data_IF_434226919197
#
_entry.id   IF_434226919197
#
_cell.length_a   1.000
_cell.length_b   1.000
_cell.length_c   1.000
_cell.angle_alpha   90.00
_cell.angle_beta   90.00
_cell.angle_gamma   90.00
#
_symmetry.space_group_name_H-M   'P 1'
#
loop_
_entity.id
_entity.type
_entity.pdbx_description
1 polymer ?
#
# COMPACT_ATOMS: atom_id res chain seq x y z
N UNK A 1 -2.74 -2.15 -8.31
CA UNK A 1 -3.71 -1.70 -7.27
C UNK A 1 -3.59 -0.33 -7.20
N UNK A 2 -4.47 0.84 -7.64
CA UNK A 2 -3.84 2.50 -7.53
C UNK A 2 -4.07 2.74 -6.82
N UNK A 3 -3.23 2.22 -5.54
CA UNK A 3 -3.38 3.06 -4.45
C UNK A 3 -2.59 4.82 -4.08
N UNK A 4 -1.90 4.74 -5.12
CA UNK A 4 -1.27 6.59 -5.67
C UNK A 4 -2.57 7.10 -6.16
N UNK A 5 -3.12 6.47 -6.79
CA UNK A 5 -4.75 7.06 -6.94
C UNK A 5 -5.31 7.14 -6.19
N UNK A 6 -5.69 6.00 -5.05
CA UNK A 6 -6.67 6.19 -4.44
C UNK A 6 -6.40 7.79 -3.05
N UNK A 7 -4.62 7.70 -2.98
CA UNK A 7 -4.14 8.79 -2.05
C UNK A 7 -4.42 10.41 -2.96
N UNK A 8 -4.24 10.26 -4.13
CA UNK A 8 -4.49 11.33 -4.83
C UNK A 8 -5.87 12.19 -5.17
N UNK A 9 -6.55 11.23 -6.07
CA UNK A 9 -7.63 11.54 -6.64
C UNK A 9 -9.10 11.38 -5.59
N UNK A 10 -9.09 10.13 -4.75
CA UNK A 10 -9.75 9.80 -3.92
C UNK A 10 -9.94 10.86 -2.37
N UNK A 11 -8.47 10.31 -1.43
CA UNK A 11 -8.72 10.85 -0.06
C UNK A 11 -8.04 12.22 -0.29
N UNK A 12 -6.93 12.81 -1.08
CA UNK A 12 -6.35 14.09 -0.98
C UNK A 12 -7.52 15.01 -1.17
N UNK A 13 -9.04 15.23 -2.37
CA UNK A 13 -9.45 15.89 -2.93
C UNK A 13 -11.02 15.87 -1.44
N UNK A 14 -11.02 14.65 -1.06
CA UNK A 14 -11.93 14.67 0.28
C UNK A 14 -11.68 15.20 1.47
N UNK A 15 -10.22 14.89 1.99
CA UNK A 15 -9.96 15.97 2.78
C UNK A 15 -9.84 17.32 2.93
N UNK A 16 -9.34 17.45 1.59
CA UNK A 16 -9.34 18.98 1.26
C UNK A 16 -10.48 20.07 1.71
N UNK A 17 -11.59 19.04 1.49
CA UNK A 17 -13.38 19.69 1.09
C UNK A 17 -13.61 19.85 2.71
N UNK A 18 -12.79 18.51 3.38
CA UNK A 18 -13.40 18.62 4.76
C UNK A 18 -12.63 19.90 5.80
N UNK A 19 -11.73 20.56 5.07
CA UNK A 19 -11.01 21.33 5.59
C UNK A 19 -9.57 21.10 6.44
N UNK A 20 -8.95 20.02 5.69
CA UNK A 20 -7.93 19.34 6.27
C UNK A 20 -6.78 19.81 5.11
N UNK A 21 -5.49 19.81 6.13
CA UNK A 21 -4.49 20.45 4.92
C UNK A 21 -3.95 19.76 4.54
N UNK A 22 -3.75 19.01 3.01
CA UNK A 22 -3.00 17.11 2.85
C UNK A 22 -1.53 17.64 2.48
N UNK A 23 -0.38 16.57 2.86
CA UNK A 23 0.53 16.71 2.41
C UNK A 23 0.67 15.52 1.66
N UNK A 24 1.23 15.00 0.99
CA UNK A 24 1.31 13.85 0.15
C UNK A 24 3.09 13.38 -0.38
N UNK A 25 3.41 12.49 -0.13
CA UNK A 25 4.81 12.09 -0.39
C UNK A 25 5.08 10.84 -0.54
N UNK A 26 5.71 10.23 -1.71
CA UNK A 26 6.03 8.96 -1.96
C UNK A 26 7.49 8.85 -2.01
N UNK A 27 7.63 7.69 -1.59
CA UNK A 27 8.83 7.15 -1.10
C UNK A 27 9.62 6.64 -2.34
N UNK A 28 9.37 6.15 -3.41
CA UNK A 28 9.17 5.90 -4.01
C UNK A 28 10.62 6.52 -5.22
N UNK A 29 10.34 7.66 -5.52
CA UNK A 29 11.07 8.37 -6.57
C UNK A 29 12.43 9.07 -5.70
N UNK A 30 13.13 8.05 -4.88
CA UNK A 30 14.88 8.45 -4.69
C UNK A 30 15.90 7.11 -4.83
N UNK A 31 17.00 8.02 -4.97
CA UNK A 31 18.37 6.75 -4.33
C UNK A 31 17.87 6.79 -2.79
N UNK A 32 18.44 5.85 -2.20
CA UNK A 32 18.03 5.08 -1.06
C UNK A 32 18.83 6.38 -0.29
N UNK A 33 20.09 7.13 -0.51
CA UNK A 33 20.20 8.25 0.21
C UNK A 33 19.64 9.60 0.47
N UNK A 34 19.11 9.86 -0.55
CA UNK A 34 18.24 10.99 -0.77
C UNK A 34 17.10 11.41 -0.86
N UNK A 35 16.33 10.20 -0.24
CA UNK A 35 15.03 10.00 -0.08
C UNK A 35 14.61 10.80 0.94
N UNK A 36 15.54 10.48 2.34
CA UNK A 36 15.32 11.08 3.26
C UNK A 36 14.96 12.67 3.21
N UNK A 37 16.40 13.06 2.94
CA UNK A 37 16.32 14.81 2.32
C UNK A 37 15.21 15.21 1.83
N UNK A 38 14.52 14.84 0.65
CA UNK A 38 14.08 15.32 -0.06
C UNK A 38 12.30 15.34 0.60
N UNK A 39 12.08 14.30 1.56
CA UNK A 39 11.10 13.97 2.58
C UNK A 39 11.13 15.17 3.44
N UNK A 40 12.05 15.56 4.05
CA UNK A 40 12.52 16.47 4.82
C UNK A 40 12.16 17.77 4.84
N UNK A 41 12.91 18.22 3.18
CA UNK A 41 12.76 18.98 2.67
C UNK A 41 11.63 19.81 1.86
N UNK A 42 10.33 18.63 1.31
CA UNK A 42 9.09 18.98 1.04
C UNK A 42 8.02 18.95 2.00
N UNK A 43 8.32 18.40 3.73
CA UNK A 43 8.13 18.38 4.62
C UNK A 43 7.98 20.43 5.12
N UNK A 44 8.92 19.98 5.35
CA UNK A 44 9.58 22.03 5.51
C UNK A 44 8.97 23.20 4.63
N UNK A 45 9.05 22.74 3.43
CA UNK A 45 8.27 23.70 2.07
C UNK A 45 6.94 23.45 2.84
N UNK A 46 5.90 22.24 2.66
CA UNK A 46 4.52 22.14 3.44
C UNK A 46 4.27 23.03 4.28
N UNK A 47 5.49 23.07 5.64
CA UNK A 47 4.94 23.83 6.84
C UNK A 47 5.22 25.14 6.90
N UNK A 48 6.25 26.03 5.72
CA UNK A 48 6.40 27.32 5.73
C UNK A 48 4.77 27.99 4.71
N UNK A 49 4.38 26.95 3.85
CA UNK A 49 3.48 27.40 3.08
C UNK A 49 2.09 27.64 3.70
N UNK A 50 1.96 26.43 4.78
CA UNK A 50 1.05 26.47 5.89
C UNK A 50 1.06 28.13 6.73
N UNK A 51 2.27 28.44 6.98
CA UNK A 51 2.10 29.54 8.26
C UNK A 51 2.52 30.34 6.96
N UNK A 52 2.54 30.90 5.90
CA UNK A 52 2.46 31.82 5.14
C UNK A 52 0.77 32.45 4.59
N UNK A 53 -0.30 31.05 4.76
CA UNK A 53 -1.60 31.22 4.89
C UNK A 53 -2.23 32.25 6.07
N UNK A 54 -1.45 31.90 7.06
CA UNK A 54 -1.45 32.86 8.77
C UNK A 54 -1.20 34.09 8.40
N UNK A 55 0.08 34.88 7.37
CA UNK A 55 0.44 36.29 7.62
C UNK A 55 0.11 37.11 6.27
N UNK A 56 -0.90 36.41 5.20
CA UNK A 56 -1.45 37.45 4.81
C UNK A 56 -3.12 37.94 4.96
N UNK A 57 -3.36 37.54 6.03
CA UNK A 57 -4.53 38.42 6.75
C UNK A 57 -3.72 39.34 7.92
N UNK A 58 -2.63 39.68 8.40
CA UNK A 58 -2.12 40.16 9.38
C UNK A 58 -0.66 41.19 8.75
N UNK A 59 0.04 40.43 7.65
CA UNK A 59 0.66 41.10 6.38
C UNK A 59 0.83 42.98 5.92
N UNK A 60 -0.36 43.24 5.91
CA UNK A 60 -0.78 44.53 5.51
C UNK A 60 0.04 45.58 6.48
N UNK A 61 -0.10 45.63 7.82
CA UNK A 61 0.40 46.60 8.79
C UNK A 61 2.26 46.52 9.32
N UNK A 62 3.12 45.86 8.55
CA UNK A 62 3.92 45.58 9.77
C UNK A 62 5.28 45.98 8.98
N UNK A 63 4.91 46.29 7.67
CA UNK A 63 6.46 46.15 6.39
C UNK A 63 6.97 47.60 6.85
N UNK A 64 7.08 48.39 7.80
CA UNK A 64 7.58 49.57 8.34
C UNK A 64 9.00 49.98 9.26
N UNK A 65 8.99 48.77 10.28
CA UNK A 65 9.67 49.10 11.46
C UNK A 65 10.43 47.75 11.76
N UNK A 66 11.33 47.34 11.52
CA UNK A 66 12.83 46.91 11.52
C UNK A 66 13.73 46.27 10.58
N UNK A 67 14.21 47.27 10.19
CA UNK A 67 15.36 47.02 8.53
C UNK A 67 16.67 48.19 9.05
N UNK A 68 17.05 47.72 10.58
CA UNK A 68 18.07 48.96 11.44
C UNK A 68 19.08 47.89 12.46
N UNK A 69 20.29 47.22 11.63
CA UNK A 69 21.35 47.04 12.39
C UNK A 69 21.16 45.57 13.34
N UNK A 70 21.36 44.55 12.76
CA UNK A 70 22.31 43.36 13.05
C UNK A 70 22.02 42.70 12.09
N UNK A 71 23.83 42.70 11.92
CA UNK A 71 24.49 41.26 10.50
C UNK A 71 24.32 40.06 11.65
N UNK A 72 23.28 38.88 11.10
CA UNK A 72 22.99 38.06 11.34
C UNK A 72 24.42 37.34 11.16
N UNK A 73 25.69 36.69 11.63
CA UNK A 73 26.36 35.51 11.47
C UNK A 73 25.26 34.51 11.23
N UNK A 74 25.22 34.06 9.43
CA UNK A 74 24.10 32.65 8.73
C UNK A 74 25.19 31.54 9.10
N UNK A 75 25.12 31.27 10.27
CA UNK A 75 24.97 29.84 11.18
C UNK A 75 24.09 29.04 9.81
N UNK A 76 24.97 27.85 9.32
CA UNK A 76 24.39 26.64 8.37
C UNK A 76 22.80 26.34 9.27
N UNK A 77 21.70 26.53 8.66
CA UNK A 77 20.43 26.14 9.65
C UNK A 77 20.88 25.03 10.15
N UNK A 78 20.97 24.35 11.39
CA UNK A 78 20.86 23.15 11.94
C UNK A 78 20.00 22.52 11.05
N UNK A 79 20.08 21.43 10.63
CA UNK A 79 19.11 20.41 9.73
C UNK A 79 17.63 19.97 11.33
N UNK A 80 16.61 20.41 11.12
CA UNK A 80 15.87 20.83 12.12
C UNK A 80 15.00 19.31 11.85
N UNK A 81 15.00 18.81 13.27
CA UNK A 81 14.44 17.59 12.88
C UNK A 81 13.35 17.09 12.72
N UNK A 82 12.39 16.37 12.07
CA UNK A 82 10.97 16.17 11.47
C UNK A 82 9.94 16.28 12.81
N UNK A 83 10.32 15.98 14.07
CA UNK A 83 9.31 15.81 15.08
C UNK A 83 9.12 17.72 15.53
N UNK A 84 10.16 18.38 15.34
CA UNK A 84 10.06 19.70 15.39
C UNK A 84 9.50 20.38 13.97
N UNK A 85 9.71 19.98 12.95
CA UNK A 85 8.79 20.33 11.55
C UNK A 85 7.00 20.01 12.15
N UNK A 86 6.86 18.88 11.99
CA UNK A 86 5.61 18.68 12.78
C UNK A 86 5.25 19.35 14.02
N UNK A 87 5.58 19.40 14.47
CA UNK A 87 5.15 20.65 15.93
C UNK A 87 5.32 21.98 15.51
N UNK A 88 5.73 22.80 14.57
CA UNK A 88 5.17 23.93 13.68
C UNK A 88 3.91 23.77 12.81
N UNK A 89 3.98 22.56 12.25
CA UNK A 89 2.78 22.45 11.06
C UNK A 89 1.67 21.93 11.89
N UNK A 90 1.52 21.50 13.10
CA UNK A 90 0.43 21.60 13.73
C UNK A 90 0.10 22.22 14.94
N UNK A 91 0.83 23.67 14.50
CA UNK A 91 0.33 24.87 15.31
C UNK A 91 -0.67 25.94 14.45
N UNK A 92 -0.95 24.91 12.89
CA UNK A 92 -1.94 25.87 12.22
C UNK A 92 -3.53 25.32 12.72
N UNK A 93 -4.35 26.20 12.19
CA UNK A 93 -5.86 26.13 12.77
C UNK A 93 -6.16 24.56 11.98
N UNK A 94 -6.14 24.58 10.78
CA UNK A 94 -6.32 23.61 9.96
C UNK A 94 -6.12 22.14 10.38
N UNK A 95 -6.68 21.12 10.69
CA UNK A 95 -6.27 19.57 10.89
C UNK A 95 -5.73 19.61 9.60
N UNK A 96 -4.15 18.77 9.86
CA UNK A 96 -3.40 18.14 8.61
C UNK A 96 -3.67 16.78 8.18
N UNK A 97 -3.44 16.12 7.49
CA UNK A 97 -3.33 15.07 7.16
C UNK A 97 -2.22 14.17 6.12
N UNK A 98 -1.60 13.49 6.65
CA UNK A 98 -0.30 12.97 5.48
C UNK A 98 -0.49 11.99 4.99
N UNK A 99 0.14 11.83 3.82
CA UNK A 99 -0.67 10.59 3.18
C UNK A 99 1.29 10.15 2.49
N UNK A 100 1.54 9.29 3.29
CA UNK A 100 2.90 8.89 3.24
C UNK A 100 2.80 7.71 2.20
N UNK A 101 3.44 7.31 1.51
CA UNK A 101 3.10 6.44 0.61
C UNK A 101 4.01 5.83 -0.36
N UNK A 102 3.91 4.38 0.31
CA UNK A 102 5.38 3.35 0.01
C UNK A 102 6.41 3.72 1.31
N UNK A 103 5.86 4.01 2.19
CA UNK A 103 6.72 4.50 3.72
C UNK A 103 7.57 2.58 3.76
N UNK A 104 7.34 1.84 3.39
CA UNK A 104 7.67 0.43 3.76
C UNK A 104 9.86 0.80 2.82
N UNK A 105 9.78 2.05 2.34
CA UNK A 105 10.83 1.79 1.61
C UNK A 105 11.90 2.34 2.42
N UNK A 106 11.49 3.02 3.44
CA UNK A 106 12.34 3.50 4.17
C UNK A 106 13.18 2.54 5.54
N UNK A 107 12.47 1.39 5.60
CA UNK A 107 12.88 0.56 6.32
C UNK A 107 14.63 -0.05 5.79
N UNK A 108 14.78 -0.30 4.58
CA UNK A 108 15.70 -0.92 3.98
C UNK A 108 16.97 0.47 3.64
N UNK A 109 16.98 1.55 4.77
CA UNK A 109 17.65 2.62 4.65
C UNK A 109 18.47 2.57 6.12
N UNK A 110 19.85 2.48 6.03
CA UNK A 110 20.31 2.57 7.31
C UNK A 110 20.60 3.78 8.17
N UNK A 111 20.47 4.72 7.03
CA UNK A 111 20.21 6.24 7.55
C UNK A 111 19.01 6.85 7.71
N UNK A 112 17.89 5.69 7.57
CA UNK A 112 16.84 6.77 7.61
C UNK A 112 15.58 5.98 9.15
N UNK A 113 16.94 5.85 9.43
CA UNK A 113 16.19 4.94 11.30
C UNK A 113 15.98 6.15 11.94
N UNK A 114 16.89 7.44 11.86
CA UNK A 114 16.74 8.52 13.07
C UNK A 114 15.96 9.77 12.84
N UNK A 115 15.14 9.02 11.03
CA UNK A 115 14.02 10.00 10.67
C UNK A 115 12.82 9.49 11.00
N UNK A 116 12.63 8.27 10.85
CA UNK A 116 11.33 7.20 11.23
C UNK A 116 11.17 7.55 12.74
N UNK A 117 12.05 7.79 13.87
CA UNK A 117 12.48 7.55 14.53
C UNK A 117 11.72 9.32 15.47
N UNK A 118 11.72 10.23 14.47
CA UNK A 118 11.19 11.77 14.65
C UNK A 118 9.99 11.66 14.13
N UNK A 119 9.60 11.21 13.46
CA UNK A 119 8.54 11.39 12.68
C UNK A 119 7.46 10.73 13.54
N UNK A 120 7.66 9.31 13.85
CA UNK A 120 6.80 8.39 14.83
C UNK A 120 6.43 9.49 16.27
N UNK A 121 7.77 9.93 16.82
CA UNK A 121 8.04 11.30 17.57
C UNK A 121 6.77 12.37 17.45
N UNK A 122 7.13 13.24 16.24
CA UNK A 122 6.24 14.28 16.10
C UNK A 122 4.70 13.74 15.59
N UNK A 123 3.94 12.36 15.29
CA UNK A 123 3.07 12.14 14.78
C UNK A 123 2.48 11.51 16.58
N UNK A 124 3.22 11.17 17.22
CA UNK A 124 2.69 11.23 18.50
C UNK A 124 2.66 11.94 19.16
N UNK A 125 3.19 13.37 19.35
CA UNK A 125 2.89 14.39 19.88
C UNK A 125 1.46 15.21 18.99
N UNK A 126 1.32 15.26 17.74
CA UNK A 126 0.79 15.70 17.38
C UNK A 126 -1.19 15.07 16.76
N UNK A 127 -0.80 14.04 17.53
CA UNK A 127 -1.88 13.03 17.14
C UNK A 127 -3.93 13.52 17.22
N UNK A 128 -4.12 14.91 17.64
CA UNK A 128 -5.02 15.47 17.99
C UNK A 128 -5.50 16.49 16.43
N UNK A 129 -4.50 17.09 15.90
CA UNK A 129 -4.49 18.13 14.88
C UNK A 129 -3.91 17.35 13.43
N UNK A 130 -2.76 16.60 13.97
CA UNK A 130 -2.18 15.55 12.70
C UNK A 130 -2.33 13.82 12.18
N UNK A 131 -2.86 13.88 11.40
CA UNK A 131 -3.77 12.36 10.91
C UNK A 131 -3.00 11.78 9.52
N UNK A 132 -2.45 10.71 10.00
CA UNK A 132 -1.69 9.88 8.78
C UNK A 132 -2.56 9.02 8.03
N UNK A 133 -2.31 8.18 6.96
CA UNK A 133 -2.65 7.35 6.33
C UNK A 133 -0.99 7.25 6.00
N UNK A 134 -0.85 5.66 6.07
CA UNK A 134 0.56 5.01 5.30
C UNK A 134 0.31 4.05 4.24
N UNK A 135 0.73 3.80 3.30
CA UNK A 135 0.66 2.82 1.83
C UNK A 135 1.51 1.90 1.92
N UNK A 136 1.46 1.18 1.60
CA UNK A 136 2.88 -0.01 0.93
C UNK A 136 2.44 -1.28 -0.07
N UNK A 137 3.52 -1.12 -1.09
CA UNK A 137 3.53 -1.96 -2.31
C UNK A 137 3.60 -3.77 -1.27
N UNK A 138 4.03 -4.15 -0.64
CA UNK A 138 4.97 -4.86 0.49
C UNK A 138 4.26 -5.00 1.62
N UNK A 139 2.71 -5.84 1.70
CA UNK A 139 2.00 -5.96 2.82
C UNK A 139 3.07 -6.48 4.21
N UNK A 140 4.11 -6.88 3.92
CA UNK A 140 4.76 -7.81 5.14
C UNK A 140 6.02 -6.88 5.43
N UNK A 141 6.36 -6.16 4.23
CA UNK A 141 7.35 -4.90 4.50
C UNK A 141 6.47 -3.53 5.23
N UNK A 142 5.53 -3.09 4.69
CA UNK A 142 4.64 -2.03 5.80
C UNK A 142 4.26 -2.69 7.05
N UNK A 143 3.50 -4.01 7.10
CA UNK A 143 3.55 -4.65 8.23
C UNK A 143 4.58 -4.69 9.76
N UNK A 144 5.85 -4.99 8.93
CA UNK A 144 7.09 -5.17 9.84
C UNK A 144 7.22 -3.76 10.81
N UNK A 145 7.01 -2.56 10.19
CA UNK A 145 6.80 -1.39 10.62
C UNK A 145 6.01 -0.95 11.75
N UNK A 146 4.73 -2.10 12.32
CA UNK A 146 3.70 -1.71 12.72
C UNK A 146 3.48 -2.85 13.98
N UNK A 147 4.06 -4.29 13.61
CA UNK A 147 3.46 -5.60 14.33
C UNK A 147 4.79 -5.86 15.04
N UNK A 148 5.98 -5.42 15.20
CA UNK A 148 6.96 -5.70 16.22
C UNK A 148 7.53 -4.89 17.45
N UNK A 149 7.28 -4.94 18.73
CA UNK A 149 7.46 -4.33 19.80
C UNK A 149 8.57 -3.43 19.24
N UNK A 150 9.13 -3.89 18.68
CA UNK A 150 10.84 -3.00 18.32
C UNK A 150 10.49 -2.47 16.93
N UNK A 151 9.54 -2.45 16.52
CA UNK A 151 9.22 -1.73 15.21
C UNK A 151 9.13 0.13 15.46
N UNK A 152 9.06 0.32 14.26
CA UNK A 152 9.12 1.74 14.91
C UNK A 152 7.84 2.65 14.52
N UNK A 153 6.84 1.99 14.55
CA UNK A 153 5.61 2.33 14.49
C UNK A 153 4.67 1.30 15.17
N UNK A 154 5.30 0.31 15.93
CA UNK A 154 4.56 -0.22 16.97
C UNK A 154 3.01 0.57 17.94
N UNK A 155 2.06 -0.34 17.93
CA UNK A 155 0.92 0.52 18.14
C UNK A 155 0.29 1.79 17.39
N UNK A 156 1.03 2.04 16.53
CA UNK A 156 0.55 3.88 16.23
C UNK A 156 -0.22 3.89 15.37
N UNK A 157 -0.92 2.73 14.41
CA UNK A 157 -1.77 2.62 13.41
C UNK A 157 -2.91 1.54 13.76
N UNK A 158 -4.01 1.90 12.82
CA UNK A 158 -4.92 0.15 13.14
C UNK A 158 -4.87 -0.11 11.79
N UNK A 159 -4.83 -1.15 11.44
CA UNK A 159 -4.55 -1.36 10.26
C UNK A 159 -5.90 -1.95 9.06
N UNK A 160 -6.00 -1.51 7.99
CA UNK A 160 -7.55 -1.27 7.53
C UNK A 160 -6.88 -2.01 6.20
N UNK A 161 -7.45 -3.26 5.74
CA UNK A 161 -7.68 -3.95 4.72
C UNK A 161 -8.45 -3.26 3.55
N UNK A 162 -7.55 -2.99 2.63
CA UNK A 162 -8.37 -2.18 1.28
C UNK A 162 -8.93 -3.26 0.82
N UNK A 163 -10.34 -2.68 0.37
CA UNK A 163 -11.59 -3.82 0.25
C UNK A 163 -11.26 -3.73 -1.43
N UNK A 164 -11.58 -4.83 -1.17
CA UNK A 164 -11.68 -5.22 -2.77
C UNK A 164 -12.83 -4.70 -3.32
N UNK A 165 -12.57 -4.05 -5.19
CA UNK A 165 -13.67 -3.18 -5.87
C UNK A 165 -14.78 -4.36 -6.14
N UNK A 166 -15.84 -3.69 -5.65
CA UNK A 166 -17.44 -4.06 -5.83
C UNK A 166 -17.77 -4.27 -7.29
N UNK A 167 -18.95 -4.83 -7.61
CA UNK A 167 -19.05 -4.74 -8.51
C UNK A 167 -19.73 -3.21 -9.46
N UNK A 168 -19.87 -2.72 -8.76
CA UNK A 168 -20.01 -1.13 -9.02
C UNK A 168 -18.79 -0.62 -9.82
N UNK A 169 -17.47 -1.05 -9.89
CA UNK A 169 -16.68 -0.83 -10.45
C UNK A 169 -16.63 -1.37 -11.70
N UNK A 170 -16.70 -2.88 -12.03
CA UNK A 170 -17.24 -3.58 -13.41
C UNK A 170 -18.35 -2.78 -13.89
N UNK A 171 -19.71 -1.90 -13.63
CA UNK A 171 -21.18 -1.15 -13.75
C UNK A 171 -19.91 0.10 -15.15
N UNK A 172 -19.15 0.86 -13.89
CA UNK A 172 -18.15 1.94 -14.10
C UNK A 172 -17.52 1.43 -15.57
N UNK A 173 -16.90 0.36 -15.27
CA UNK A 173 -16.64 0.07 -17.15
C UNK A 173 -17.60 -0.43 -18.01
N UNK A 174 -18.38 -0.88 -17.43
CA UNK A 174 -19.14 -1.08 -18.79
C UNK A 174 -19.89 0.28 -19.66
N UNK A 175 -20.12 1.11 -18.59
CA UNK A 175 -20.69 2.84 -18.99
C UNK A 175 -19.60 3.21 -19.74
N UNK A 176 -18.19 3.07 -19.53
CA UNK A 176 -17.02 4.01 -20.26
C UNK A 176 -17.44 3.02 -21.55
N UNK A 177 -17.25 1.89 -21.32
CA UNK A 177 -17.21 1.11 -23.19
C UNK A 177 -18.17 1.58 -23.77
N UNK A 178 -19.69 1.50 -23.37
CA UNK A 178 -20.76 2.18 -23.69
C UNK A 178 -21.11 3.77 -24.59
N UNK A 179 -20.28 4.08 -23.96
CA UNK A 179 -20.09 5.74 -24.43
C UNK A 179 -18.78 5.62 -25.27
N UNK A 180 -17.67 4.96 -25.46
CA UNK A 180 -16.95 5.09 -26.49
C UNK A 180 -17.32 4.20 -27.85
N UNK A 181 -17.83 3.15 -27.55
CA UNK A 181 -18.35 1.73 -28.52
C UNK A 181 -19.28 1.83 -29.26
N UNK A 182 -20.63 3.21 -28.35
CA UNK A 182 -21.66 3.02 -28.51
C UNK A 182 -22.46 1.23 -28.64
N UNK A 183 -22.40 0.74 -28.50
CA UNK A 183 -22.54 -0.53 -27.82
C UNK A 183 -22.33 -1.14 -26.67
N UNK A 184 -23.12 -2.19 -25.95
CA UNK A 184 -23.24 -2.96 -24.44
C UNK A 184 -22.82 -4.34 -24.48
N UNK A 185 -22.17 -4.44 -23.76
CA UNK A 185 -21.20 -5.85 -22.61
C UNK A 185 -22.33 -6.23 -22.10
N UNK A 186 -22.10 -7.35 -21.91
CA UNK A 186 -22.70 -8.71 -20.41
C UNK A 186 -22.35 -8.07 -19.46
N UNK A 187 -22.87 -7.45 -18.96
CA UNK A 187 -22.67 -6.94 -16.95
C UNK A 187 -22.31 -7.84 -16.38
N UNK A 188 -23.16 -9.47 -16.57
CA UNK A 188 -23.06 -10.38 -15.67
C UNK A 188 -21.53 -11.07 -16.30
N UNK A 189 -21.18 -11.43 -17.34
CA UNK A 189 -20.05 -11.52 -17.70
C UNK A 189 -18.83 -11.17 -17.88
N UNK A 190 -19.26 -9.84 -17.71
CA UNK A 190 -17.94 -8.95 -17.22
C UNK A 190 -17.59 -9.17 -15.36
N UNK A 191 -18.97 -9.07 -14.50
CA UNK A 191 -18.67 -9.59 -13.51
C UNK A 191 -17.73 -10.88 -13.05
N UNK A 192 -18.60 -12.01 -14.06
CA UNK A 192 -17.52 -13.11 -13.69
C UNK A 192 -16.31 -13.26 -14.15
N UNK A 193 -16.13 -12.35 -15.05
CA UNK A 193 -14.72 -12.05 -15.87
C UNK A 193 -13.59 -11.16 -14.68
N UNK A 194 -14.23 -10.54 -13.70
CA UNK A 194 -13.34 -10.04 -13.01
C UNK A 194 -13.59 -10.65 -11.65
N UNK A 195 -14.24 -11.82 -11.08
CA UNK A 195 -14.14 -12.66 -10.30
C UNK A 195 -13.29 -13.75 -10.77
N UNK A 196 -12.83 -13.89 -11.80
CA UNK A 196 -12.20 -14.51 -12.83
C UNK A 196 -10.77 -14.15 -12.37
N UNK A 197 -10.26 -13.01 -12.72
CA UNK A 197 -9.49 -12.34 -12.67
C UNK A 197 -8.91 -12.15 -11.27
N UNK A 198 -9.43 -12.48 -9.95
CA UNK A 198 -9.25 -12.97 -8.67
C UNK A 198 -9.39 -11.03 -7.93
N UNK A 199 -10.25 -10.47 -8.55
CA UNK A 199 -11.20 -9.04 -8.94
C UNK A 199 -9.85 -7.99 -8.54
N UNK A 200 -8.53 -8.35 -9.25
CA UNK A 200 -7.28 -7.40 -9.92
C UNK A 200 -8.18 -6.28 -10.80
N UNK A 201 -7.88 -4.52 -10.18
CA UNK A 201 -8.47 -3.90 -11.00
C UNK A 201 -7.62 -3.43 -12.30
N UNK A 202 -6.34 -3.89 -11.94
CA UNK A 202 -5.17 -3.79 -13.16
C UNK A 202 -5.60 -4.37 -14.64
N UNK A 203 -6.36 -5.73 -14.16
CA UNK A 203 -6.27 -6.89 -14.87
C UNK A 203 -7.80 -6.79 -15.72
N UNK A 204 -8.67 -6.27 -15.05
CA UNK A 204 -10.03 -5.78 -15.35
C UNK A 204 -9.59 -4.59 -16.86
N UNK A 205 -8.96 -3.42 -15.96
CA UNK A 205 -8.54 -2.81 -17.16
C UNK A 205 -7.96 -2.70 -18.45
N UNK A 206 -6.98 -3.78 -18.17
CA UNK A 206 -6.48 -4.16 -19.50
C UNK A 206 -7.14 -5.06 -20.07
N UNK A 207 -7.83 -5.80 -19.57
CA UNK A 207 -9.14 -6.63 -20.92
C UNK A 207 -9.99 -5.88 -21.20
N UNK A 208 -10.60 -5.08 -20.81
CA UNK A 208 -11.13 -3.77 -21.04
C UNK A 208 -10.46 -2.67 -22.01
N UNK A 209 -9.62 -2.17 -22.22
CA UNK A 209 -8.43 -1.79 -23.40
C UNK A 209 -8.62 -2.86 -24.41
N UNK A 210 -8.19 -3.92 -24.39
CA UNK A 210 -8.17 -5.09 -25.84
C UNK A 210 -9.32 -5.25 -25.94
N UNK A 211 -10.73 -5.43 -25.38
CA UNK A 211 -11.89 -5.60 -26.02
C UNK A 211 -12.48 -3.93 -26.56
N UNK A 212 -12.06 -2.54 -26.20
CA UNK A 212 -12.84 -1.56 -26.63
C UNK A 212 -12.10 -1.57 -28.04
N UNK A 213 -10.24 -1.95 -27.82
CA UNK A 213 -9.74 -1.93 -29.05
C UNK A 213 -9.57 -2.55 -30.27
N UNK A 214 -10.74 -4.06 -30.03
CA UNK A 214 -11.24 -4.49 -31.45
C UNK A 214 -12.29 -5.52 -30.06
N UNK A 215 -13.85 -4.42 -30.99
CA UNK A 215 -14.74 -5.06 -31.27
C UNK A 215 -15.37 -6.94 -31.49
N UNK A 216 -14.25 -7.56 -32.30
CA UNK A 216 -14.41 -8.81 -32.71
C UNK A 216 -14.20 -9.79 -31.40
N UNK A 217 -12.89 -9.28 -30.94
CA UNK A 217 -12.91 -9.72 -29.43
C UNK A 217 -14.06 -10.12 -28.39
N UNK A 218 -14.48 -11.39 -28.18
CA UNK A 218 -15.47 -11.92 -27.34
C UNK A 218 -14.39 -11.45 -26.00
N UNK A 219 -14.88 -11.15 -25.07
CA UNK A 219 -14.01 -11.22 -23.94
C UNK A 219 -13.34 -12.49 -23.27
N UNK A 220 -13.91 -13.70 -23.66
CA UNK A 220 -13.54 -15.00 -22.96
C UNK A 220 -11.89 -14.96 -24.12
N UNK A 221 -11.90 -14.72 -25.10
CA UNK A 221 -10.73 -14.43 -25.84
C UNK A 221 -9.31 -13.11 -24.99
N UNK A 222 -9.97 -12.31 -24.31
CA UNK A 222 -9.47 -11.07 -24.13
C UNK A 222 -8.82 -11.87 -22.42
N UNK A 223 -9.53 -12.52 -22.47
CA UNK A 223 -9.61 -12.97 -20.63
C UNK A 223 -8.45 -14.30 -20.96
N UNK A 224 -8.66 -15.13 -21.68
CA UNK A 224 -7.56 -15.87 -22.22
C UNK A 224 -6.60 -15.52 -22.23
N UNK A 225 -5.78 -14.47 -23.01
CA UNK A 225 -4.55 -13.80 -23.00
C UNK A 225 -4.19 -12.56 -22.01
N UNK A 226 -4.98 -12.17 -21.38
CA UNK A 226 -5.01 -11.45 -20.05
C UNK A 226 -4.30 -12.75 -18.77
N UNK A 227 -4.75 -13.85 -18.55
CA UNK A 227 -4.74 -15.01 -17.61
C UNK A 227 -3.22 -15.26 -18.56
N UNK A 228 -2.78 -15.51 -19.89
CA UNK A 228 -1.53 -16.16 -20.41
C UNK A 228 -0.39 -15.02 -19.65
N UNK A 229 -0.96 -13.56 -20.31
CA UNK A 229 0.46 -12.55 -19.52
C UNK A 229 0.91 -12.46 -18.23
N UNK A 230 -0.13 -12.56 -17.24
CA UNK A 230 -0.19 -12.34 -15.67
C UNK A 230 1.08 -13.75 -15.48
N UNK A 231 0.75 -15.06 -15.87
CA UNK A 231 1.53 -16.23 -15.84
C UNK A 231 2.97 -15.69 -15.92
N UNK A 232 2.77 -15.82 -17.45
CA UNK A 232 4.30 -15.49 -18.38
C UNK A 232 5.04 -14.45 -17.54
N UNK A 233 4.85 -13.06 -17.22
CA UNK A 233 5.46 -12.18 -17.09
C UNK A 233 5.85 -12.23 -15.24
N UNK A 234 5.09 -13.44 -14.43
CA UNK A 234 5.34 -13.11 -12.91
C UNK A 234 6.61 -14.71 -13.18
N UNK A 235 6.42 -15.39 -13.80
CA UNK A 235 7.38 -16.40 -13.33
C UNK A 235 6.96 -17.51 -12.25
N UNK A 236 5.89 -17.52 -12.42
CA UNK A 236 4.95 -18.14 -10.83
C UNK A 236 5.63 -19.93 -10.76
N UNK A 237 5.49 -20.44 -11.80
CA UNK A 237 5.90 -21.79 -12.18
C UNK A 237 7.50 -22.27 -11.71
N UNK A 238 8.16 -21.13 -11.95
CA UNK A 238 9.69 -20.82 -11.50
C UNK A 238 9.36 -21.13 -10.01
N UNK A 239 8.44 -20.18 -9.57
CA UNK A 239 8.60 -19.67 -8.32
C UNK A 239 7.64 -21.03 -7.29
N UNK A 240 7.01 -21.44 -7.93
CA UNK A 240 6.16 -22.55 -7.39
C UNK A 240 7.29 -23.89 -7.50
N UNK A 241 7.98 -24.38 -8.39
CA UNK A 241 9.02 -25.49 -8.61
C UNK A 241 10.35 -25.50 -7.61
N UNK A 242 10.28 -24.04 -7.19
CA UNK A 242 11.35 -23.98 -5.81
C UNK A 242 10.51 -24.41 -4.19
N UNK A 243 9.37 -23.84 -4.43
CA UNK A 243 9.00 -24.17 -2.72
C UNK A 243 9.02 -25.87 -2.48
N UNK A 244 9.28 -26.43 -1.21
CA UNK A 244 8.97 -27.63 -0.64
C UNK A 244 7.45 -27.99 -0.94
N UNK A 245 7.56 -29.53 -0.79
CA UNK A 245 6.13 -30.11 -1.08
C UNK A 245 5.61 -29.51 0.00
N UNK A 246 5.58 -29.47 1.58
CA UNK A 246 4.90 -28.49 2.61
C UNK A 246 4.63 -27.31 2.22
N UNK A 247 5.67 -26.51 1.74
CA UNK A 247 5.45 -24.76 1.44
C UNK A 247 4.20 -25.09 0.11
N UNK A 248 3.90 -25.91 -0.68
CA UNK A 248 3.07 -26.24 -1.34
C UNK A 248 1.63 -26.13 -0.77
N UNK A 249 1.63 -27.34 0.16
CA UNK A 249 0.48 -27.83 0.67
C UNK A 249 -0.05 -27.06 1.44
N UNK A 250 0.53 -25.94 2.06
CA UNK A 250 0.32 -24.56 2.84
C UNK A 250 -0.31 -23.79 2.01
N UNK A 251 0.24 -23.63 0.83
CA UNK A 251 -0.67 -22.48 0.11
C UNK A 251 -1.55 -22.90 -0.69
N UNK A 252 -1.58 -23.88 -1.30
CA UNK A 252 -2.81 -24.71 -1.65
C UNK A 252 -4.35 -24.61 -0.52
N UNK A 253 -3.50 -25.13 0.44
CA UNK A 253 -4.54 -24.95 1.59
C UNK A 253 -5.00 -23.83 2.26
N UNK A 254 -4.47 -23.01 2.05
CA UNK A 254 -4.71 -21.32 2.74
C UNK A 254 -5.86 -20.45 0.94
N UNK A 255 -5.50 -20.97 -0.15
CA UNK A 255 -5.79 -20.67 -1.53
C UNK A 255 -7.20 -21.31 -1.56
N UNK A 256 -7.51 -22.57 -0.95
CA UNK A 256 -8.52 -22.91 -1.08
C UNK A 256 -9.95 -22.78 -0.01
N UNK A 257 -9.78 -21.33 0.95
CA UNK A 257 -10.36 -20.67 2.03
C UNK A 257 -9.74 -21.24 3.74
N UNK A 258 -8.59 -22.12 3.28
CA UNK A 258 -8.19 -22.66 4.87
C UNK A 258 -8.13 -21.00 5.73
N UNK A 259 -8.20 -21.57 7.24
CA UNK A 259 -7.95 -20.27 8.22
C UNK A 259 -6.94 -20.86 9.10
N UNK A 260 -7.04 -22.18 9.23
CA UNK A 260 -6.33 -22.61 10.78
C UNK A 260 -4.61 -23.43 10.47
N UNK A 261 -4.00 -22.90 9.00
CA UNK A 261 -2.69 -23.91 8.70
C UNK A 261 -2.41 -24.75 9.97
N UNK A 262 -2.24 -24.62 10.83
CA UNK A 262 -1.68 -25.03 12.62
C UNK A 262 -2.80 -26.45 12.95
N UNK A 263 -3.83 -26.18 12.45
CA UNK A 263 -5.40 -27.55 13.13
C UNK A 263 -4.76 -29.08 12.76
N UNK A 264 -5.04 -29.57 13.57
CA UNK A 264 -4.96 -31.18 13.46
C UNK A 264 -5.12 -31.75 11.51
N UNK A 265 -6.65 -31.02 11.46
CA UNK A 265 -7.29 -31.05 10.15
C UNK A 265 -6.18 -30.78 9.20
N UNK A 266 -6.09 -29.16 9.06
CA UNK A 266 -4.91 -28.77 7.95
C UNK A 266 -3.75 -30.05 7.91
N UNK A 267 -3.19 -30.04 9.29
CA UNK A 267 -1.41 -31.21 9.07
C UNK A 267 -2.29 -32.42 8.44
N UNK A 268 -3.43 -32.95 9.20
CA UNK A 268 -3.63 -34.65 8.04
C UNK A 268 -3.77 -34.25 6.65
N UNK A 269 -4.08 -33.08 6.27
CA UNK A 269 -4.15 -32.75 4.75
C UNK A 269 -3.34 -32.57 4.10
N UNK A 270 -1.96 -32.03 4.82
CA UNK A 270 -0.63 -32.05 4.61
C UNK A 270 -0.42 -33.01 4.23
N UNK A 271 -0.17 -34.46 5.41
CA UNK A 271 0.60 -35.32 5.34
C UNK A 271 -0.26 -36.59 4.09
N UNK A 272 -1.69 -36.20 3.93
CA UNK A 272 -2.41 -37.10 3.00
C UNK A 272 -1.91 -36.85 1.57
N UNK A 273 -1.88 -35.24 1.30
CA UNK A 273 -0.93 -34.70 -0.37
C UNK A 273 0.25 -35.08 -0.66
N UNK A 274 1.31 -34.97 1.34
CA UNK A 274 2.54 -35.72 0.47
C UNK A 274 2.89 -36.96 0.66
N UNK A 275 1.74 -37.71 1.03
CA UNK A 275 2.10 -39.41 1.21
C UNK A 275 2.96 -39.74 2.42
N UNK A 276 2.61 -38.66 3.51
CA UNK A 276 3.29 -38.92 4.77
C UNK A 276 2.27 -38.93 5.70
N UNK A 277 2.76 -39.93 6.89
CA UNK A 277 1.86 -40.01 8.38
C UNK A 277 1.39 -39.08 9.01
N UNK A 278 2.76 -38.28 9.12
CA UNK A 278 1.91 -37.18 9.55
C UNK A 278 3.18 -35.96 9.63
N UNK A 279 2.58 -34.73 9.43
CA UNK A 279 3.37 -33.42 9.84
C UNK A 279 3.02 -32.52 11.11
N UNK A 280 4.45 -32.34 12.04
CA UNK A 280 4.56 -31.46 12.83
C UNK A 280 4.46 -30.35 13.35
N UNK A 281 3.59 -29.73 14.34
CA UNK A 281 3.24 -28.09 14.53
C UNK A 281 4.56 -27.46 13.92
N UNK A 282 5.68 -27.90 14.22
CA UNK A 282 7.10 -27.58 14.36
C UNK A 282 7.45 -26.92 12.99
N UNK A 283 7.09 -28.68 12.12
CA UNK A 283 7.53 -28.56 10.70
C UNK A 283 6.97 -27.04 9.86
N UNK A 284 5.18 -27.19 10.08
CA UNK A 284 4.07 -26.27 9.74
C UNK A 284 4.99 -25.10 10.27
N UNK A 285 5.09 -24.26 11.47
CA UNK A 285 6.14 -23.49 11.61
C UNK A 285 6.94 -22.34 11.16
N UNK A 286 8.00 -23.87 10.57
CA UNK A 286 9.26 -22.98 10.49
C UNK A 286 8.74 -23.58 8.43
N UNK A 287 7.21 -23.84 8.40
CA UNK A 287 7.53 -23.89 6.36
C UNK A 287 6.55 -22.17 6.76
N UNK A 288 5.82 -21.59 7.89
CA UNK A 288 4.69 -20.29 7.30
C UNK A 288 6.27 -19.42 7.93
N UNK A 289 6.96 -19.53 8.22
CA UNK A 289 8.18 -18.45 9.05
C UNK A 289 8.82 -18.05 7.43
N UNK A 290 8.96 -19.53 6.99
CA UNK A 290 9.60 -19.38 5.71
C UNK A 290 9.37 -18.83 4.74
N UNK A 291 7.70 -19.45 4.20
CA UNK A 291 7.09 -18.30 3.30
C UNK A 291 6.45 -17.05 3.52
N UNK A 292 6.85 -17.17 5.00
CA UNK A 292 6.35 -15.10 5.48
C UNK A 292 7.98 -14.35 4.48
N UNK A 293 8.63 -14.67 4.90
CA UNK A 293 10.13 -14.13 4.85
C UNK A 293 10.15 -13.94 3.32
N UNK A 294 9.76 -14.70 2.38
CA UNK A 294 9.71 -15.08 1.10
C UNK A 294 8.68 -14.18 0.58
N UNK A 295 8.22 -13.40 1.51
CA UNK A 295 6.44 -12.93 0.63
C UNK A 295 5.46 -13.96 -0.06
N UNK A 296 5.81 -14.88 0.17
CA UNK A 296 4.26 -15.41 -0.47
C UNK A 296 3.54 -15.87 0.81
N UNK A 297 3.61 -15.86 2.14
CA UNK A 297 2.38 -15.39 2.73
C UNK A 297 2.58 -14.41 3.31
N UNK A 298 1.21 -13.41 4.09
CA UNK A 298 1.20 -12.35 4.56
C UNK A 298 0.34 -12.54 6.08
N UNK A 299 -0.24 -11.59 6.96
CA UNK A 299 -1.29 -11.69 7.91
C UNK A 299 -2.40 -10.41 7.62
N UNK A 300 -3.69 -11.12 7.14
CA UNK A 300 -4.58 -9.95 7.09
C UNK A 300 -4.80 -9.17 8.30
N UNK A 301 -5.77 -8.04 8.11
CA UNK A 301 -6.18 -7.22 9.17
C UNK A 301 -6.53 -8.16 10.73
N UNK A 302 -6.89 -9.38 10.18
CA UNK A 302 -7.78 -10.13 11.51
C UNK A 302 -6.15 -11.25 12.48
N UNK A 303 -5.22 -10.64 11.70
CA UNK A 303 -3.87 -11.80 11.91
C UNK A 303 -3.89 -13.29 11.32
N UNK A 304 -4.72 -13.41 10.16
CA UNK A 304 -4.90 -14.71 10.13
C UNK A 304 -3.81 -14.78 8.92
N UNK A 305 -3.28 -16.05 8.30
CA UNK A 305 -2.45 -16.39 7.13
C UNK A 305 -2.90 -16.14 5.71
N UNK A 306 -3.02 -15.19 4.71
CA UNK A 306 -3.27 -15.11 3.89
C UNK A 306 -1.60 -15.60 2.65
N UNK A 307 -2.09 -15.83 1.43
CA UNK A 307 -1.61 -15.58 -0.01
C UNK A 307 -1.30 -14.49 0.04
N UNK A 308 0.00 -13.60 -0.24
CA UNK A 308 0.19 -12.12 -0.26
C UNK A 308 0.01 -11.52 -1.63
N UNK A 309 0.28 -12.50 -2.79
CA UNK A 309 -0.15 -11.93 -4.01
C UNK A 309 -1.23 -12.74 -4.35
N UNK A 310 -2.41 -11.39 -4.77
CA UNK A 310 -3.48 -12.16 -5.48
C UNK A 310 -3.29 -13.38 -6.94
N UNK A 311 -2.56 -13.00 -7.49
CA UNK A 311 -2.00 -13.24 -8.92
C UNK A 311 -1.32 -14.74 -8.81
N UNK A 312 -0.64 -14.73 -7.65
CA UNK A 312 -0.13 -16.07 -7.36
C UNK A 312 -0.77 -16.97 -6.54
N UNK A 313 -2.01 -16.36 -5.84
CA UNK A 313 -3.24 -17.22 -4.94
C UNK A 313 -3.94 -17.58 -6.38
N UNK A 314 -4.16 -16.89 -7.37
CA UNK A 314 -5.13 -17.44 -8.32
C UNK A 314 -4.18 -18.61 -9.01
N UNK A 315 -3.31 -18.57 -9.58
CA UNK A 315 -2.42 -19.35 -10.20
C UNK A 315 -2.16 -20.62 -9.69
N UNK A 316 -1.83 -20.47 -8.26
CA UNK A 316 -2.24 -21.44 -6.75
C UNK A 316 -3.21 -22.49 -7.05
N UNK A 317 -4.48 -21.58 -7.13
CA UNK A 317 -5.84 -22.62 -7.10
C UNK A 317 -5.68 -23.69 -8.25
N UNK A 318 -5.19 -23.29 -9.42
CA UNK A 318 -5.04 -23.92 -10.95
C UNK A 318 -4.41 -25.22 -10.49
N UNK A 319 -3.08 -25.35 -9.78
CA UNK A 319 -2.01 -26.54 -9.49
C UNK A 319 -2.38 -27.72 -8.88
#
# INVERSE_FOLDING_TARGET
MGKTEFLRNDIMPMAENAGYRVFYFSFLDGSSGEIVEKFTQALQQFTADSLLDKSVSKAKSIKKIAIAGTSIEMNEPAKESISTILNQLASNEHPILLLLDEIQELVNIPSAAGVISSLRTGLDLNRTKTKTIFTGSSRNGLLSMFDDARAPFFHFSTNIDFPVLDDGFVLHLADIYTQITHDGLDVNALISTFDQLGRVPMHMRSLMKEVILDPNHSLSVALERIRSSIVDNQGYATTWMQLKGLDKSIIQYLAGGGIEPYSSNARQSYANGLGIKDVSVAAVQNAIRRLTRQNHLTKNAHGDYVVSEPNFLMWAKEQ
#
